data_IF_498110872797
#
_entry.id   IF_498110872797
#
_cell.length_a   1.000
_cell.length_b   1.000
_cell.length_c   1.000
_cell.angle_alpha   90.00
_cell.angle_beta   90.00
_cell.angle_gamma   90.00
#
_symmetry.space_group_name_H-M   'P 1'
#
loop_
_entity.id
_entity.type
_entity.pdbx_description
1 polymer ?
#
# COMPACT_ATOMS: atom_id res chain seq x y z
N UNK A 1 -3.80 22.13 -11.20
CA UNK A 1 -2.85 22.42 -9.79
C UNK A 1 -4.29 21.32 -8.91
N UNK A 2 -3.83 20.07 -8.93
CA UNK A 2 -4.88 19.38 -8.43
C UNK A 2 -3.86 18.25 -7.47
N UNK A 3 -2.73 17.51 -8.59
CA UNK A 3 -2.28 16.09 -8.08
C UNK A 3 -1.24 16.65 -6.85
N UNK A 4 -0.29 18.16 -7.24
CA UNK A 4 0.77 18.06 -6.12
C UNK A 4 0.63 18.72 -5.15
N UNK A 5 -1.22 18.67 -4.26
CA UNK A 5 -1.19 19.10 -3.27
C UNK A 5 -2.03 17.40 -2.17
N UNK A 6 -1.86 16.38 -3.15
CA UNK A 6 -2.35 15.20 -2.64
C UNK A 6 -1.08 14.79 -2.16
N UNK A 7 0.29 15.34 -2.82
CA UNK A 7 1.35 14.99 -1.97
C UNK A 7 1.72 15.17 -0.54
N UNK A 8 0.90 16.50 -0.05
CA UNK A 8 0.78 17.31 0.93
C UNK A 8 -0.10 16.50 2.05
N UNK A 9 0.39 16.43 3.45
CA UNK A 9 0.13 16.32 4.41
C UNK A 9 -0.74 17.36 5.31
N UNK A 10 -1.40 16.47 6.64
CA UNK A 10 -2.34 16.94 7.18
C UNK A 10 -1.86 18.62 7.91
N UNK A 11 -0.35 18.82 7.66
CA UNK A 11 0.43 20.41 7.62
C UNK A 11 0.74 21.07 6.64
N UNK A 12 0.19 20.86 5.31
CA UNK A 12 0.22 21.44 4.21
C UNK A 12 1.69 21.04 3.62
N UNK A 13 2.64 20.80 4.37
CA UNK A 13 4.26 20.18 3.89
C UNK A 13 3.97 19.05 3.13
N UNK A 14 4.87 18.95 2.25
CA UNK A 14 5.09 17.80 1.00
C UNK A 14 5.62 16.95 2.00
N UNK A 15 4.60 15.47 2.00
CA UNK A 15 5.10 14.36 3.00
C UNK A 15 6.23 13.32 1.85
N UNK A 16 7.47 12.45 2.63
CA UNK A 16 8.27 12.42 2.19
C UNK A 16 7.65 10.82 1.56
N UNK A 17 6.72 10.24 2.56
CA UNK A 17 6.31 8.74 2.24
C UNK A 17 5.00 8.91 1.02
N UNK A 18 4.72 10.18 0.77
CA UNK A 18 3.72 10.38 -0.22
C UNK A 18 4.61 10.66 -1.74
N UNK A 19 5.44 10.94 -1.50
CA UNK A 19 6.42 11.57 -2.81
C UNK A 19 6.97 10.18 -2.92
N UNK A 20 7.44 8.98 -2.02
CA UNK A 20 8.72 7.87 -2.38
C UNK A 20 7.21 6.81 -2.78
N UNK A 21 6.16 7.55 -2.52
CA UNK A 21 5.23 6.49 -2.94
C UNK A 21 4.28 7.20 -4.07
N UNK A 22 4.45 8.12 -4.47
CA UNK A 22 3.67 8.58 -5.95
C UNK A 22 5.12 8.24 -6.42
N UNK A 23 6.29 8.35 -6.64
CA UNK A 23 7.76 7.76 -7.67
C UNK A 23 7.44 6.49 -7.46
N UNK A 24 7.42 5.59 -7.13
CA UNK A 24 7.51 4.05 -6.48
C UNK A 24 6.26 3.57 -7.38
N UNK A 25 5.37 3.81 -6.93
CA UNK A 25 3.99 3.51 -7.79
C UNK A 25 4.38 3.74 -9.49
N UNK A 26 4.76 4.90 -10.23
CA UNK A 26 5.20 5.65 -11.54
C UNK A 26 6.25 4.71 -11.62
N UNK A 27 7.14 4.37 -11.04
CA UNK A 27 8.24 3.84 -11.21
C UNK A 27 8.01 1.70 -11.44
N UNK A 28 6.71 1.53 -10.99
CA UNK A 28 6.58 -0.03 -11.05
C UNK A 28 5.41 -0.11 -12.43
N UNK A 29 4.68 0.79 -13.00
CA UNK A 29 3.95 0.95 -13.89
C UNK A 29 4.65 1.13 -14.79
N UNK A 30 5.88 1.94 -15.04
CA UNK A 30 6.88 2.08 -16.07
C UNK A 30 7.63 0.75 -16.66
N UNK A 31 8.48 0.07 -15.00
CA UNK A 31 9.07 -0.85 -14.94
C UNK A 31 8.79 -2.03 -15.53
N UNK A 32 7.55 -2.45 -15.30
CA UNK A 32 6.72 -3.62 -15.13
C UNK A 32 6.27 -3.68 -17.13
N UNK A 33 5.93 -2.75 -17.45
CA UNK A 33 5.94 -2.76 -19.03
C UNK A 33 7.41 -2.37 -20.03
N UNK A 34 8.03 -1.48 -19.63
CA UNK A 34 9.50 -1.81 -19.88
C UNK A 34 10.55 -3.00 -19.96
N UNK A 35 10.08 -3.81 -19.19
CA UNK A 35 10.43 -5.32 -19.17
C UNK A 35 9.63 -6.14 -19.71
N UNK A 36 8.47 -6.06 -19.79
CA UNK A 36 7.75 -6.93 -20.97
C UNK A 36 8.10 -6.65 -21.98
N UNK A 37 8.37 -5.28 -22.21
CA UNK A 37 8.93 -5.03 -23.61
C UNK A 37 10.60 -5.33 -24.23
N UNK A 38 11.30 -5.63 -23.13
CA UNK A 38 12.48 -6.14 -23.36
C UNK A 38 12.77 -7.63 -23.40
N UNK A 39 11.81 -8.15 -22.47
CA UNK A 39 11.79 -9.53 -23.03
C UNK A 39 11.14 -10.36 -23.94
N UNK A 40 9.92 -9.13 -24.45
CA UNK A 40 9.59 -9.84 -26.67
C UNK A 40 11.00 -9.37 -26.93
N UNK A 41 11.24 -8.04 -27.05
CA UNK A 41 12.62 -7.66 -27.37
C UNK A 41 13.63 -8.89 -27.92
N UNK A 42 14.11 -9.64 -26.78
CA UNK A 42 14.74 -10.79 -26.39
C UNK A 42 14.16 -12.44 -27.13
N UNK A 43 12.49 -12.33 -27.48
CA UNK A 43 11.84 -13.55 -28.40
C UNK A 43 11.52 -13.92 -27.31
N UNK A 44 11.23 -13.69 -25.82
CA UNK A 44 10.74 -14.33 -25.39
C UNK A 44 8.99 -14.18 -25.45
N UNK A 45 8.04 -15.34 -25.25
CA UNK A 45 6.66 -15.41 -25.31
C UNK A 45 6.13 -14.27 -24.63
N UNK A 46 4.96 -13.85 -24.56
CA UNK A 46 4.30 -12.68 -23.78
C UNK A 46 3.17 -13.67 -22.91
N UNK A 47 3.08 -14.17 -21.56
CA UNK A 47 1.65 -14.66 -21.22
C UNK A 47 0.97 -13.18 -20.38
N UNK A 48 0.39 -13.18 -21.35
CA UNK A 48 -1.06 -12.20 -21.08
C UNK A 48 -1.56 -12.55 -19.58
N UNK A 49 -1.92 -13.72 -19.46
CA UNK A 49 -2.80 -14.14 -18.38
C UNK A 49 -1.80 -14.30 -17.20
N UNK A 50 -0.48 -14.15 -16.95
CA UNK A 50 0.09 -14.02 -16.06
C UNK A 50 0.16 -12.78 -15.78
N UNK A 51 0.40 -11.63 -17.05
CA UNK A 51 0.72 -10.09 -16.52
C UNK A 51 -0.93 -9.86 -15.64
N UNK A 52 -1.49 -10.03 -16.56
CA UNK A 52 -2.88 -9.52 -15.86
C UNK A 52 -3.21 -10.16 -14.44
N UNK A 53 -2.74 -11.00 -14.13
CA UNK A 53 -2.81 -11.74 -12.41
C UNK A 53 -1.78 -10.76 -12.11
N UNK A 54 -0.54 -10.44 -12.20
CA UNK A 54 1.02 -10.44 -11.43
C UNK A 54 0.78 -8.60 -11.41
N UNK A 55 0.17 -7.83 -12.56
CA UNK A 55 0.62 -6.23 -12.49
C UNK A 55 -0.62 -5.77 -11.60
N UNK A 56 -1.81 -6.19 -11.37
CA UNK A 56 -3.20 -5.57 -10.52
C UNK A 56 -2.79 -5.63 -9.12
N UNK A 57 -1.83 -7.20 -8.81
CA UNK A 57 -1.57 -7.68 -7.35
C UNK A 57 -0.43 -6.89 -6.75
N UNK A 58 0.68 -6.31 -7.83
CA UNK A 58 1.74 -5.53 -7.39
C UNK A 58 1.50 -4.20 -6.91
N UNK A 59 0.75 -3.75 -8.03
CA UNK A 59 -0.08 -2.50 -8.09
C UNK A 59 -0.72 -2.33 -6.52
N UNK A 60 -2.08 -2.90 -6.11
CA UNK A 60 -2.35 -3.11 -4.90
C UNK A 60 -1.09 -3.23 -3.43
N UNK A 61 -0.43 -4.26 -3.50
CA UNK A 61 0.87 -4.10 -3.02
C UNK A 61 1.82 -2.58 -2.75
N UNK A 62 1.61 -1.85 -3.82
CA UNK A 62 2.52 -1.11 -3.24
C UNK A 62 1.59 0.18 -2.62
N UNK A 63 0.24 -0.07 -3.38
CA UNK A 63 -0.78 1.17 -2.64
C UNK A 63 -0.86 1.02 -0.96
N UNK A 64 -1.24 0.03 -0.62
CA UNK A 64 -1.18 -0.87 0.51
C UNK A 64 -0.50 -0.66 1.41
N UNK A 65 1.44 -1.23 0.94
CA UNK A 65 2.12 -0.46 1.63
C UNK A 65 2.50 0.83 2.08
N UNK A 66 2.15 2.09 1.24
CA UNK A 66 2.10 3.33 1.19
C UNK A 66 1.10 3.61 2.18
N UNK A 67 -0.08 3.25 2.05
CA UNK A 67 -1.46 3.64 2.68
C UNK A 67 -0.92 3.22 4.30
N UNK A 68 -0.60 2.08 4.70
CA UNK A 68 -0.25 1.68 5.66
C UNK A 68 0.96 2.28 6.39
N UNK A 69 1.65 2.91 5.99
CA UNK A 69 3.38 3.20 6.72
C UNK A 69 2.97 5.19 6.61
N UNK A 70 2.08 5.78 5.89
CA UNK A 70 1.18 7.00 5.74
C UNK A 70 0.23 7.08 7.18
N UNK A 71 -0.20 5.49 7.07
CA UNK A 71 -1.32 5.52 8.83
C UNK A 71 -0.38 5.80 9.95
N UNK A 72 0.72 4.95 9.83
CA UNK A 72 1.19 4.81 10.78
C UNK A 72 1.77 6.39 10.98
N UNK A 73 2.35 6.80 10.23
CA UNK A 73 3.21 8.13 10.37
C UNK A 73 2.04 9.17 10.76
N UNK A 74 0.67 9.16 10.42
CA UNK A 74 -0.51 10.02 10.94
C UNK A 74 -0.43 9.74 12.24
N UNK A 75 -0.45 8.67 13.04
CA UNK A 75 -1.04 8.60 14.16
C UNK A 75 0.50 9.18 15.32
N UNK A 76 1.64 8.79 14.58
CA UNK A 76 2.63 9.51 15.44
C UNK A 76 2.49 11.01 15.26
N UNK A 77 2.22 11.68 14.46
CA UNK A 77 2.12 13.07 14.28
C UNK A 77 0.56 13.87 14.77
N UNK A 78 -0.20 12.80 14.97
CA UNK A 78 -1.30 13.04 15.37
C UNK A 78 -0.84 13.40 17.27
N UNK A 79 -0.68 12.32 17.40
CA UNK A 79 0.06 11.86 19.12
C UNK A 79 0.57 12.83 19.50
N UNK A 80 2.21 13.61 18.94
CA UNK A 80 2.79 14.56 18.87
C UNK A 80 1.80 16.42 19.20
N UNK A 81 1.29 16.15 18.27
CA UNK A 81 0.60 17.48 18.09
C UNK A 81 -0.63 17.58 19.50
N UNK A 82 -1.20 16.71 19.92
CA UNK A 82 -1.64 16.34 21.28
C UNK A 82 -1.01 16.76 22.55
N UNK A 83 0.64 16.00 22.59
CA UNK A 83 1.32 16.86 23.49
C UNK A 83 1.71 17.69 23.06
N UNK A 84 1.80 18.42 21.83
CA UNK A 84 2.41 19.65 22.00
C UNK A 84 1.10 21.04 22.80
N UNK A 85 -0.15 20.17 22.21
CA UNK A 85 -1.31 21.97 22.35
C UNK A 85 -1.95 21.03 24.22
N UNK A 86 -1.13 19.99 24.61
CA UNK A 86 -2.41 19.94 25.79
C UNK A 86 -0.94 19.45 27.00
N UNK A 87 0.04 19.31 26.40
CA UNK A 87 1.10 18.84 27.67
C UNK A 87 1.23 17.15 28.19
N UNK A 88 0.06 16.80 27.80
CA UNK A 88 0.02 15.46 28.22
C UNK A 88 0.46 14.60 27.39
N UNK A 89 1.02 13.50 27.22
CA UNK A 89 1.05 11.73 26.56
C UNK A 89 -0.20 11.13 26.40
N UNK A 90 -1.04 11.12 25.44
CA UNK A 90 -1.86 10.52 25.10
C UNK A 90 -2.04 8.64 25.38
N UNK A 91 -3.14 8.74 26.29
CA UNK A 91 -3.17 7.19 26.30
C UNK A 91 -3.44 6.35 25.28
N UNK A 92 -2.52 5.31 25.08
CA UNK A 92 -2.49 4.23 24.00
C UNK A 92 -4.10 4.53 23.43
N UNK A 93 -4.40 3.99 22.24
CA UNK A 93 -5.87 3.84 21.85
C UNK A 93 -6.53 2.44 22.45
N UNK A 94 -7.56 2.53 22.52
CA UNK A 94 -8.22 1.29 22.79
C UNK A 94 -8.13 0.47 22.02
N UNK A 95 -7.88 -0.66 21.87
CA UNK A 95 -7.51 -1.91 21.26
C UNK A 95 -8.54 -2.14 20.39
N UNK A 96 -8.76 -1.71 19.02
CA UNK A 96 -9.92 -2.00 17.88
C UNK A 96 -10.61 -3.02 17.89
N UNK A 97 -11.07 -3.04 17.25
CA UNK A 97 -11.83 -5.04 17.27
C UNK A 97 -11.12 -5.33 16.44
N UNK A 98 -10.67 -6.33 16.84
CA UNK A 98 -9.76 -7.67 16.44
C UNK A 98 -10.50 -7.95 15.32
N UNK A 99 -10.34 -8.24 14.31
CA UNK A 99 -11.05 -8.63 13.10
C UNK A 99 -10.83 -10.31 13.47
N UNK A 100 -12.12 -11.04 13.47
CA UNK A 100 -12.35 -12.46 13.58
C UNK A 100 -11.25 -13.73 12.58
N UNK A 101 -10.43 -13.86 12.91
CA UNK A 101 -9.99 -14.70 12.18
C UNK A 101 -10.37 -15.90 12.05
N UNK A 102 -11.95 -15.63 11.84
CA UNK A 102 -12.93 -17.23 11.65
C UNK A 102 -14.00 -17.13 10.21
N UNK A 103 -13.18 -16.90 9.25
CA UNK A 103 -13.75 -17.55 7.94
C UNK A 103 -12.43 -17.80 7.11
N UNK A 104 -11.99 -18.85 6.93
CA UNK A 104 -11.25 -19.85 5.53
C UNK A 104 -10.50 -21.26 6.16
N UNK A 105 -11.63 -21.95 7.51
CA UNK A 105 -11.36 -23.24 7.32
C UNK A 105 -12.36 -24.12 7.38
N UNK A 106 -13.56 -23.95 6.39
CA UNK A 106 -14.32 -25.26 6.03
C UNK A 106 -13.65 -26.08 5.31
N UNK A 107 -13.59 -27.57 5.67
CA UNK A 107 -13.53 -28.56 5.30
C UNK A 107 -13.34 -29.01 3.68
N UNK A 108 -11.94 -29.47 2.95
CA UNK A 108 -12.25 -30.37 1.99
C UNK A 108 -11.65 -31.98 2.72
N UNK A 109 -12.76 -32.51 3.24
CA UNK A 109 -12.47 -34.40 3.36
C UNK A 109 -13.96 -34.73 2.61
N UNK A 110 -13.51 -35.55 2.05
CA UNK A 110 -13.13 -36.64 1.47
C UNK A 110 -13.80 -37.55 1.59
N UNK A 111 -14.74 -38.21 0.30
CA UNK A 111 -15.86 -39.83 0.44
C UNK A 111 -14.81 -39.93 -0.98
N UNK A 112 -14.27 -41.38 -0.72
CA UNK A 112 -14.73 -42.36 -1.43
C UNK A 112 -15.50 -43.19 -1.55
N UNK A 113 -15.88 -43.37 -3.05
CA UNK A 113 -16.91 -44.10 -3.44
C UNK A 113 -16.25 -45.06 -4.69
#
# INVERSE_FOLDING_TARGET
MMILNALKGIGGEFELNRLVGAFGGIAYVIGANAFVAWSMAEGREFDIVAYCAAFPAGLAVIVGAIAGAVAWKDKGVASAKVIEQTGAVPAAPPAGPKASTGALSGEASGEAG
#
